data_IF_776689015887
#
_entry.id   IF_776689015887
#
_cell.length_a   1.000
_cell.length_b   1.000
_cell.length_c   1.000
_cell.angle_alpha   90.00
_cell.angle_beta   90.00
_cell.angle_gamma   90.00
#
_symmetry.space_group_name_H-M   'P 1'
#
loop_
_entity.id
_entity.type
_entity.pdbx_description
1 polymer ?
#
# COMPACT_ATOMS: atom_id res chain seq x y z
N UNK A 1 13.00 -11.62 -12.83
CA UNK A 1 12.61 -10.31 -12.60
C UNK A 1 13.46 -9.50 -12.12
N UNK A 2 13.57 -7.87 -12.22
CA UNK A 2 14.14 -7.55 -11.76
C UNK A 2 13.99 -6.96 -9.99
N UNK A 3 14.17 -6.77 -9.47
CA UNK A 3 14.06 -6.30 -8.06
C UNK A 3 12.89 -5.07 -7.58
N UNK A 4 13.01 -4.17 -8.58
CA UNK A 4 11.36 -3.37 -9.11
C UNK A 4 10.73 -4.03 -9.67
N UNK A 5 10.65 -4.98 -10.58
CA UNK A 5 9.33 -5.34 -10.82
C UNK A 5 9.07 -6.62 -10.49
N UNK A 6 9.79 -7.22 -9.31
CA UNK A 6 9.02 -8.17 -8.18
C UNK A 6 8.57 -7.01 -6.98
N UNK A 7 9.03 -5.88 -6.98
CA UNK A 7 8.31 -5.14 -5.87
C UNK A 7 7.12 -4.62 -6.23
N UNK A 8 7.22 -4.45 -7.58
CA UNK A 8 5.84 -3.43 -8.46
C UNK A 8 4.55 -4.53 -7.71
N UNK A 9 4.84 -5.96 -8.57
CA UNK A 9 4.12 -7.04 -8.45
C UNK A 9 3.64 -7.11 -6.98
N UNK A 10 4.15 -7.55 -6.20
CA UNK A 10 4.18 -7.58 -4.75
C UNK A 10 3.77 -6.77 -4.11
N UNK A 11 3.63 -5.14 -4.47
CA UNK A 11 3.07 -4.14 -3.69
C UNK A 11 1.38 -4.11 -4.58
N UNK A 12 1.39 -4.29 -5.67
CA UNK A 12 -0.11 -4.71 -5.97
C UNK A 12 -0.48 -5.88 -5.41
N UNK A 13 -0.11 -7.04 -5.44
CA UNK A 13 -0.06 -8.25 -4.75
C UNK A 13 -0.81 -8.01 -3.27
N UNK A 14 -0.17 -7.37 -2.49
CA UNK A 14 -0.35 -6.81 -1.32
C UNK A 14 -1.43 -5.92 -1.29
N UNK A 15 -1.80 -4.96 -1.75
CA UNK A 15 -3.17 -3.78 -1.89
C UNK A 15 -4.25 -4.95 -2.90
N UNK A 16 -4.46 -6.00 -3.65
CA UNK A 16 -5.00 -7.16 -3.72
C UNK A 16 -5.49 -7.89 -2.47
N UNK A 17 -4.47 -8.45 -1.61
CA UNK A 17 -5.15 -9.30 -0.61
C UNK A 17 -5.98 -8.28 0.50
N UNK A 18 -5.26 -6.83 0.54
CA UNK A 18 -6.35 -6.37 1.48
C UNK A 18 -7.22 -6.48 1.34
N UNK A 19 -7.80 -6.15 -0.16
CA UNK A 19 -9.52 -5.81 -0.86
C UNK A 19 -10.47 -7.12 -0.61
N UNK A 20 -8.95 -8.64 -0.98
CA UNK A 20 -9.56 -10.03 -0.46
C UNK A 20 -9.88 -10.10 0.40
N UNK A 21 -9.46 -9.67 2.02
CA UNK A 21 -9.39 -9.89 3.08
C UNK A 21 -10.65 -8.96 3.67
N UNK A 22 -10.74 -7.47 2.87
CA UNK A 22 -11.91 -6.43 3.09
C UNK A 22 -13.95 -7.53 2.38
N UNK A 23 -13.53 -8.36 1.42
CA UNK A 23 -14.38 -8.52 0.78
C UNK A 23 -15.09 -9.52 1.38
N UNK A 24 -13.89 -10.71 1.95
CA UNK A 24 -14.53 -11.86 2.56
C UNK A 24 -15.07 -11.33 3.99
N UNK A 25 -14.75 -10.95 4.98
CA UNK A 25 -15.15 -10.08 5.92
C UNK A 25 -16.52 -9.48 5.54
N UNK A 26 -16.50 -8.80 4.74
CA UNK A 26 -18.03 -7.82 4.32
C UNK A 26 -18.94 -9.52 4.00
N UNK A 27 -18.46 -10.18 3.40
CA UNK A 27 -19.64 -11.17 2.81
C UNK A 27 -19.85 -12.12 4.05
N UNK A 28 -19.20 -12.29 4.52
CA UNK A 28 -19.80 -12.93 6.32
C UNK A 28 -20.57 -12.18 6.97
N UNK A 29 -20.40 -10.99 6.97
CA UNK A 29 -21.35 -9.96 8.17
C UNK A 29 -22.71 -10.19 7.13
N UNK A 30 -22.82 -10.07 5.71
CA UNK A 30 -24.12 -10.04 5.30
C UNK A 30 -24.66 -11.74 5.05
N UNK A 31 -24.02 -13.01 5.14
CA UNK A 31 -24.28 -13.92 5.04
C UNK A 31 -24.72 -14.07 6.57
N UNK A 32 -24.21 -14.04 7.43
CA UNK A 32 -24.55 -14.37 8.53
C UNK A 32 -25.77 -13.53 9.21
N UNK A 33 -26.07 -12.46 8.60
CA UNK A 33 -27.72 -11.25 8.88
C UNK A 33 -27.63 -10.69 9.70
N UNK A 34 -26.14 -10.28 10.45
CA UNK A 34 -25.73 -9.14 10.98
C UNK A 34 -25.84 -7.43 10.29
N UNK A 35 -25.50 -7.50 9.15
CA UNK A 35 -25.58 -6.25 8.38
C UNK A 35 -26.79 -6.56 6.84
N UNK A 36 -27.53 -6.34 6.48
CA UNK A 36 -27.86 -5.69 4.98
C UNK A 36 -26.85 -5.47 3.73
N UNK A 37 -26.66 -6.46 2.52
CA UNK A 37 -25.76 -5.91 1.92
C UNK A 37 -25.59 -4.65 1.27
N UNK A 38 -27.03 -3.77 1.47
CA UNK A 38 -27.16 -2.74 0.69
C UNK A 38 -26.87 -1.57 1.84
N UNK A 39 -26.38 -1.59 3.05
CA UNK A 39 -26.33 -0.90 4.10
C UNK A 39 -24.50 -0.93 4.48
N UNK A 40 -23.89 -1.46 3.63
CA UNK A 40 -22.36 -1.45 4.20
C UNK A 40 -21.47 -0.03 2.68
N UNK A 41 -21.12 0.64 4.29
CA UNK A 41 -20.80 1.73 4.00
C UNK A 41 -19.41 1.55 3.02
N UNK A 42 -18.99 2.51 1.88
CA UNK A 42 -17.49 1.98 1.27
C UNK A 42 -16.55 2.10 2.18
N UNK A 43 -16.27 2.79 3.48
CA UNK A 43 -15.15 3.18 4.31
C UNK A 43 -15.63 2.15 5.30
N UNK A 44 -16.38 1.47 5.41
CA UNK A 44 -16.71 0.42 6.74
C UNK A 44 -17.42 1.37 7.82
N UNK A 45 -17.69 2.50 7.47
CA UNK A 45 -18.71 2.87 8.54
C UNK A 45 -19.74 2.14 9.26
N UNK A 46 -19.67 1.96 10.81
CA UNK A 46 -20.79 1.21 11.05
C UNK A 46 -20.66 -0.39 11.43
N UNK A 47 -19.29 -0.76 10.67
CA UNK A 47 -18.84 -1.79 10.88
C UNK A 47 -17.42 -2.09 12.20
N UNK A 48 -16.84 -3.16 12.34
CA UNK A 48 -16.13 -3.36 13.61
C UNK A 48 -14.79 -1.80 13.48
N UNK A 49 -14.06 -1.62 14.64
CA UNK A 49 -13.00 -0.88 14.70
C UNK A 49 -11.55 -1.35 13.49
N UNK A 50 -11.67 -2.62 13.30
CA UNK A 50 -10.51 -3.28 12.82
C UNK A 50 -11.16 -3.25 11.13
N UNK A 51 -12.17 -3.20 10.40
CA UNK A 51 -12.94 -3.19 9.38
C UNK A 51 -12.78 -1.79 8.38
N UNK A 52 -12.95 -0.57 9.65
CA UNK A 52 -12.50 0.47 8.81
C UNK A 52 -10.86 1.00 8.94
N UNK A 53 -10.26 0.34 10.19
CA UNK A 53 -8.57 0.80 9.37
C UNK A 53 -8.12 -0.03 8.35
N UNK A 54 -9.27 -1.40 7.88
CA UNK A 54 -8.96 -2.35 6.99
C UNK A 54 -9.02 -1.34 5.57
N UNK A 55 -10.16 -1.01 5.67
CA UNK A 55 -10.99 0.28 4.80
C UNK A 55 -9.74 1.41 4.34
N UNK A 56 -9.50 1.95 5.39
CA UNK A 56 -8.55 3.14 5.11
C UNK A 56 -6.99 2.51 4.62
N UNK A 57 -6.00 1.27 5.21
CA UNK A 57 -4.94 0.97 5.03
C UNK A 57 -5.46 0.14 3.46
N UNK A 58 -6.18 0.08 2.93
CA UNK A 58 -6.27 -0.60 1.67
C UNK A 58 -6.35 0.69 1.07
N UNK A 59 -7.10 1.55 1.10
CA UNK A 59 -6.97 3.13 0.05
C UNK A 59 -5.79 3.75 0.66
N UNK A 60 -4.90 3.52 1.75
CA UNK A 60 -3.80 4.49 0.97
C UNK A 60 -2.65 3.18 0.49
N UNK A 61 -2.50 2.31 0.70
CA UNK A 61 -2.35 1.58 -0.95
C UNK A 61 -2.31 1.96 -2.15
N UNK A 62 -3.59 2.17 -2.31
CA UNK A 62 -4.36 2.89 -3.82
C UNK A 62 -3.33 4.07 -3.88
N UNK A 63 -3.73 5.20 -3.37
CA UNK A 63 -3.43 6.11 -3.12
C UNK A 63 -1.55 6.64 -2.95
N UNK A 64 -0.61 5.28 -2.69
CA UNK A 64 0.62 4.86 -2.80
C UNK A 64 0.85 4.84 -4.25
N UNK A 65 -0.01 3.56 -4.78
CA UNK A 65 0.64 3.27 -6.53
C UNK A 65 0.88 3.74 -7.20
N UNK A 66 0.06 4.69 -7.78
CA UNK A 66 0.41 6.26 -8.79
C UNK A 66 1.76 6.71 -8.45
N UNK A 67 2.09 6.96 -7.63
CA UNK A 67 3.46 7.38 -6.80
C UNK A 67 4.34 6.66 -6.16
N UNK A 68 4.56 5.59 -5.79
CA UNK A 68 5.27 4.79 -5.67
C UNK A 68 5.58 3.72 -6.62
N UNK A 69 4.47 2.92 -6.67
CA UNK A 69 4.18 1.86 -8.25
C UNK A 69 4.62 2.50 -9.62
N UNK A 70 3.91 3.93 -9.67
CA UNK A 70 4.29 4.63 -10.51
C UNK A 70 5.63 4.49 -10.97
N UNK A 71 6.62 5.23 -10.00
CA UNK A 71 7.61 5.58 -10.29
C UNK A 71 8.54 4.15 -10.53
N UNK A 72 8.53 3.11 -10.03
CA UNK A 72 8.96 1.70 -10.33
C UNK A 72 8.76 1.25 -12.00
N UNK A 73 7.51 1.54 -11.92
CA UNK A 73 7.02 1.36 -13.55
C UNK A 73 7.44 2.17 -14.63
N UNK A 74 7.33 3.42 -14.40
CA UNK A 74 8.06 4.50 -15.63
C UNK A 74 9.53 4.25 -15.81
N UNK A 75 10.80 3.65 -14.17
CA UNK A 75 11.77 2.84 -14.48
C UNK A 75 12.12 1.83 -15.01
N UNK A 76 11.32 0.86 -15.11
CA UNK A 76 10.78 0.08 -16.19
C UNK A 76 10.65 -0.18 -17.64
N UNK A 77 9.65 1.11 -18.34
CA UNK A 77 9.00 0.82 -18.98
C UNK A 77 10.64 1.70 -19.89
N UNK A 78 11.34 2.73 -19.59
CA UNK A 78 12.22 3.27 -19.85
C UNK A 78 13.70 2.55 -19.71
N UNK A 79 13.79 1.29 -19.00
CA UNK A 79 14.72 0.07 -19.56
C UNK A 79 15.93 0.68 -18.25
N UNK A 80 15.46 1.70 -17.63
CA UNK A 80 16.56 2.24 -15.97
C UNK A 80 16.12 1.63 -14.97
N UNK A 81 15.58 0.49 -14.80
CA UNK A 81 15.17 -0.21 -13.51
C UNK A 81 16.45 -0.33 -12.24
N UNK A 82 17.64 -0.40 -12.93
CA UNK A 82 18.91 -0.11 -12.05
C UNK A 82 19.61 0.69 -11.22
N UNK A 83 18.32 2.03 -11.81
CA UNK A 83 18.43 3.20 -10.30
C UNK A 83 17.37 2.33 -9.29
N UNK A 84 16.19 2.08 -9.91
CA UNK A 84 15.51 1.54 -8.83
C UNK A 84 15.39 0.46 -7.60
N UNK A 85 16.12 -0.59 -8.80
CA UNK A 85 16.31 -1.76 -8.28
C UNK A 85 16.99 -2.17 -7.00
N UNK A 86 18.02 -1.06 -6.27
CA UNK A 86 18.58 -1.07 -4.86
C UNK A 86 17.47 -1.16 -3.45
N UNK A 87 16.90 -0.18 -4.04
CA UNK A 87 15.69 0.34 -2.78
C UNK A 87 14.44 -0.48 -2.87
N UNK A 88 14.37 -0.99 -4.04
CA UNK A 88 12.93 -1.35 -4.49
C UNK A 88 11.94 -2.02 -2.92
N UNK A 89 13.00 -3.26 -2.81
CA UNK A 89 12.67 -4.23 -1.66
C UNK A 89 12.21 -3.37 0.01
N UNK A 90 13.40 -2.60 -0.24
CA UNK A 90 12.68 -1.26 1.12
C UNK A 90 11.99 -0.64 1.23
N UNK A 91 11.30 -0.27 0.33
CA UNK A 91 10.18 0.11 -0.33
C UNK A 91 9.07 -0.60 0.09
N UNK A 92 9.23 -1.62 -0.32
CA UNK A 92 7.90 -2.92 -0.17
C UNK A 92 7.86 -3.31 1.15
N UNK A 93 8.71 -3.12 1.88
CA UNK A 93 8.88 -3.49 3.48
C UNK A 93 7.98 -2.56 3.86
N UNK A 94 8.62 -1.33 4.13
CA UNK A 94 7.88 0.11 4.35
C UNK A 94 6.24 0.08 4.24
N UNK A 95 6.10 -0.11 2.63
CA UNK A 95 5.19 -0.29 2.34
C UNK A 95 3.63 -1.35 3.19
N UNK A 96 4.74 -2.74 3.10
CA UNK A 96 3.44 -3.81 4.07
C UNK A 96 3.61 -3.34 5.39
N UNK A 97 4.64 -3.03 6.09
CA UNK A 97 4.93 -2.47 7.43
C UNK A 97 3.59 -1.06 7.90
N UNK A 98 3.73 -0.41 7.18
CA UNK A 98 2.97 0.77 7.09
C UNK A 98 1.16 0.21 7.39
N UNK A 99 0.49 -0.56 6.18
CA UNK A 99 -0.60 -1.09 6.31
C UNK A 99 -0.89 -2.16 7.49
N UNK A 100 0.23 -2.61 7.72
CA UNK A 100 -0.21 -4.00 8.93
C UNK A 100 0.33 -3.56 10.34
N UNK A 101 0.96 -2.12 10.47
CA UNK A 101 0.77 -0.90 11.92
C UNK A 101 -0.82 -0.60 11.82
N UNK A 102 -1.23 0.04 10.53
CA UNK A 102 -2.49 0.81 10.64
C UNK A 102 -3.48 -0.25 10.92
N UNK A 103 -2.99 -1.69 10.28
CA UNK A 103 -4.22 -2.91 10.89
C UNK A 103 -4.18 -3.19 12.50
N UNK A 104 -3.46 -3.43 12.79
CA UNK A 104 -3.00 -3.52 14.71
C UNK A 104 -3.67 -2.51 15.15
N UNK A 105 -3.14 -1.31 15.10
CA UNK A 105 -3.21 0.03 16.02
C UNK A 105 -3.38 1.25 15.56
N UNK A 106 -4.25 2.14 16.44
CA UNK A 106 -4.19 3.35 16.31
C UNK A 106 -3.72 4.20 16.97
N UNK A 107 -2.95 3.75 18.16
CA UNK A 107 -2.37 4.10 19.61
C UNK A 107 -1.22 5.03 18.67
N UNK A 108 -1.10 6.30 19.48
CA UNK A 108 -0.45 7.79 19.40
C UNK A 108 1.19 6.97 18.87
N UNK A 109 1.67 6.10 19.54
CA UNK A 109 3.35 5.21 18.73
C UNK A 109 2.85 4.35 17.75
N UNK A 110 1.94 3.77 17.17
CA UNK A 110 1.36 3.38 16.30
C UNK A 110 1.51 4.13 15.05
N UNK A 111 0.57 5.07 15.48
CA UNK A 111 0.67 6.08 14.14
C UNK A 111 2.06 7.09 13.95
N UNK A 112 2.84 7.76 15.18
CA UNK A 112 4.23 7.84 14.87
C UNK A 112 4.71 6.57 14.07
N UNK A 113 4.90 5.35 14.45
CA UNK A 113 5.56 4.08 14.05
C UNK A 113 5.10 4.25 12.16
N UNK A 114 3.68 4.11 12.17
CA UNK A 114 3.31 4.12 10.65
C UNK A 114 3.70 5.38 9.89
N UNK A 115 3.91 6.49 10.67
CA UNK A 115 4.83 7.67 10.09
C UNK A 115 5.95 7.87 9.52
N UNK A 116 7.16 7.09 10.40
CA UNK A 116 8.17 6.85 10.26
C UNK A 116 7.96 5.83 8.87
N UNK A 117 7.79 4.60 8.77
CA UNK A 117 8.16 4.10 7.84
C UNK A 117 7.18 4.79 6.40
N UNK A 118 6.33 5.17 6.37
CA UNK A 118 6.10 6.25 5.36
C UNK A 118 7.12 7.39 4.91
N UNK A 119 7.45 8.01 5.73
CA UNK A 119 8.32 8.71 5.74
C UNK A 119 9.85 8.10 4.64
N UNK A 120 10.60 6.91 4.85
CA UNK A 120 10.90 6.20 4.54
C UNK A 120 10.61 5.98 2.63
N UNK A 121 9.35 5.55 2.55
CA UNK A 121 8.65 5.78 1.29
C UNK A 121 8.89 6.78 0.16
N UNK A 122 8.46 8.37 0.95
CA UNK A 122 8.90 9.64 0.70
C UNK A 122 10.18 9.60 0.33
N UNK A 123 11.39 9.42 1.12
CA UNK A 123 13.00 9.43 0.61
C UNK A 123 13.18 8.82 -0.39
N UNK A 124 12.69 7.09 -0.52
CA UNK A 124 13.05 6.27 -1.41
C UNK A 124 12.33 6.75 -3.18
N UNK A 125 11.48 7.48 -2.72
CA UNK A 125 10.34 8.12 -3.95
C UNK A 125 10.87 9.66 -4.20
N UNK A 126 11.22 10.72 -3.95
CA UNK A 126 12.04 11.79 -3.75
C UNK A 126 12.96 11.64 -4.37
N UNK A 127 13.97 10.43 -4.19
CA UNK A 127 15.45 10.37 -4.45
C UNK A 127 15.49 9.10 -5.77
N UNK A 128 14.60 8.41 -6.26
CA UNK A 128 14.06 7.66 -7.14
C UNK A 128 13.90 8.85 -8.60
N UNK A 129 12.71 9.90 -8.02
CA UNK A 129 12.87 10.82 -9.25
C UNK A 129 13.31 11.78 -9.46
N UNK A 130 14.21 12.23 -8.50
CA UNK A 130 15.85 12.93 -9.38
C UNK A 130 16.72 12.07 -9.80
N UNK A 131 16.81 10.54 -9.95
CA UNK A 131 18.09 9.91 -9.72
C UNK A 131 17.49 9.69 -11.59
N UNK A 132 16.01 9.33 -11.88
CA UNK A 132 15.40 9.45 -13.37
C UNK A 132 15.15 10.72 -14.02
N UNK A 133 15.30 11.27 -13.58
CA UNK A 133 15.34 12.98 -14.55
C UNK A 133 16.78 13.00 -14.38
N UNK A 134 17.87 12.84 -13.54
CA UNK A 134 19.28 13.00 -14.25
C UNK A 134 19.72 12.03 -14.74
N UNK A 135 19.23 10.99 -15.49
CA UNK A 135 19.79 9.67 -15.91
C UNK A 135 19.52 10.14 -17.52
N UNK A 136 19.30 11.15 -17.99
CA UNK A 136 19.02 11.68 -19.27
C UNK A 136 17.84 11.14 -20.23
N UNK A 137 17.47 11.35 -21.53
CA UNK A 137 16.92 10.73 -21.90
C UNK A 137 17.74 9.06 -22.32
#
# INVERSE_FOLDING_TARGET
MSATATSLLLFIGWTLALLVLMEVVRSWVVVSGQVPANRIAPDNSGLSPFMQRLARAHLNCIEGLPVFGGLMLVALVIGKSAITDPLAYWLLVARVAQSSIHLASTSPLAVTARFTVFAVQLGIAVYWTWRLIASGP
#
